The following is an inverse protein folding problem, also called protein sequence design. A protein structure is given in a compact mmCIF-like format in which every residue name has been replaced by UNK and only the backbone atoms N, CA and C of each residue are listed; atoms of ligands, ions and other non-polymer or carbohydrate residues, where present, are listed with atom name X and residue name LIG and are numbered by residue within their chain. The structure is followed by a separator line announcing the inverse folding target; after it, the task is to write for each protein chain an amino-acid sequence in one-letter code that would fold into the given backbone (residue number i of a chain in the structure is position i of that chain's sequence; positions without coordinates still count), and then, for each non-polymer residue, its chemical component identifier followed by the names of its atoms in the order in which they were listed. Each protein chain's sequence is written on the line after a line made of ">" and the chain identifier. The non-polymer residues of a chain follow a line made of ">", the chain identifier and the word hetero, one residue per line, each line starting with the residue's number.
data_IF_028613215303
#
_entry.id   IF_028613215303
#
_cell.length_a   1.000
_cell.length_b   1.000
_cell.length_c   1.000
_cell.angle_alpha   90.00
_cell.angle_beta   90.00
_cell.angle_gamma   90.00
#
_symmetry.space_group_name_H-M   'P 1'
#
loop_
_entity.id
_entity.type
_entity.pdbx_description
1 polymer ?
#
# COMPACT_ATOMS: atom_id res chain seq x y z
N UNK A 1 -3.45 -3.96 -11.97
CA UNK A 1 -4.20 -2.30 -11.71
C UNK A 1 -3.33 -2.04 -11.07
N UNK A 2 -3.23 -0.67 -11.15
CA UNK A 2 -2.22 0.64 -10.50
C UNK A 2 -2.57 1.19 -9.64
N UNK A 3 -2.41 1.08 -8.65
CA UNK A 3 -3.44 1.72 -7.07
C UNK A 3 -2.55 3.19 -6.71
N UNK A 4 -3.38 4.10 -7.02
CA UNK A 4 -2.85 5.34 -7.02
C UNK A 4 -2.67 5.56 -5.10
N UNK A 5 -1.45 5.24 -4.66
CA UNK A 5 -1.88 5.50 -3.50
C UNK A 5 -2.00 7.46 -2.78
N UNK A 6 -1.98 8.25 -3.43
CA UNK A 6 -2.67 9.14 -3.55
C UNK A 6 -3.83 9.95 -3.21
N UNK A 7 -4.53 8.91 -4.17
CA UNK A 7 -5.70 8.85 -4.24
C UNK A 7 -6.20 8.00 -2.94
N UNK A 8 -5.81 6.65 -2.41
CA UNK A 8 -6.01 6.39 -1.13
C UNK A 8 -5.47 6.76 0.39
N UNK A 9 -4.49 7.69 0.36
CA UNK A 9 -4.27 8.78 1.01
C UNK A 9 -5.56 9.41 1.41
N UNK A 10 -5.66 10.46 0.32
CA UNK A 10 -6.76 11.17 0.67
C UNK A 10 -8.05 10.57 0.88
N UNK A 11 -8.17 9.47 0.70
CA UNK A 11 -9.54 8.76 1.27
C UNK A 11 -9.71 9.04 2.27
N UNK A 12 -8.26 8.38 2.65
CA UNK A 12 -8.31 8.35 4.22
C UNK A 12 -7.41 9.28 5.18
N UNK A 13 -7.92 10.45 4.00
CA UNK A 13 -7.77 12.38 5.45
C UNK A 13 -6.07 12.49 5.62
N UNK A 14 -5.63 11.26 4.78
CA UNK A 14 -3.75 11.35 4.73
C UNK A 14 -3.40 11.70 3.72
N UNK A 15 -2.08 11.68 3.82
CA UNK A 15 -0.95 11.88 2.61
C UNK A 15 -0.19 11.09 2.60
N UNK A 16 0.31 10.63 1.63
CA UNK A 16 1.31 9.92 1.34
C UNK A 16 2.69 10.00 1.37
N UNK A 17 3.41 9.22 2.57
CA UNK A 17 4.97 9.42 3.01
C UNK A 17 5.91 8.40 2.08
N UNK A 18 6.85 9.16 1.60
CA UNK A 18 7.98 9.25 0.97
C UNK A 18 9.05 8.64 2.15
N UNK A 19 9.67 6.96 2.05
CA UNK A 19 10.91 7.03 2.97
C UNK A 19 11.88 7.44 3.00
N UNK A 20 12.76 8.00 3.46
CA UNK A 20 14.17 8.02 3.09
C UNK A 20 14.88 7.89 4.00
N UNK A 21 16.57 7.55 4.20
CA UNK A 21 17.35 7.64 5.37
C UNK A 21 17.25 8.28 6.64
N UNK A 22 16.73 9.23 6.86
CA UNK A 22 16.23 9.92 8.25
C UNK A 22 14.67 9.95 8.55
N UNK A 23 13.98 9.29 7.20
CA UNK A 23 12.17 9.31 7.91
C UNK A 23 11.65 7.64 7.29
N UNK A 24 11.98 7.12 8.08
CA UNK A 24 12.12 4.99 7.47
C UNK A 24 10.23 5.10 7.34
N UNK A 25 9.69 3.72 6.61
CA UNK A 25 9.06 3.52 7.05
C UNK A 25 8.96 1.71 7.16
N UNK A 26 7.93 1.36 8.15
CA UNK A 26 8.28 0.70 8.92
C UNK A 26 7.22 -0.81 7.87
N UNK A 27 8.07 -1.42 7.25
CA UNK A 27 7.58 -2.78 6.28
C UNK A 27 7.64 -3.98 6.64
N UNK A 28 7.06 -4.44 6.24
CA UNK A 28 7.03 -6.10 6.94
C UNK A 28 8.18 -6.59 5.46
N UNK A 29 8.86 -8.10 6.50
CA UNK A 29 9.23 -8.99 5.40
C UNK A 29 8.87 -10.26 5.69
N UNK A 30 9.18 -11.05 4.55
CA UNK A 30 8.62 -12.71 4.83
C UNK A 30 9.67 -12.89 4.06
N UNK A 31 10.60 -14.30 4.48
CA UNK A 31 11.95 -14.65 3.82
C UNK A 31 11.75 -16.28 3.77
N UNK A 32 12.45 -16.90 3.20
CA UNK A 32 12.12 -18.55 3.38
C UNK A 32 13.27 -19.05 3.17
N UNK A 33 14.00 -19.75 3.65
CA UNK A 33 15.34 -20.36 3.36
C UNK A 33 15.40 -21.57 3.42
N UNK A 34 16.01 -22.76 2.50
CA UNK A 34 15.93 -24.09 2.55
C UNK A 34 17.50 -24.29 2.98
N UNK A 35 17.80 -25.14 4.50
CA UNK A 35 18.23 -25.88 5.16
C UNK A 35 19.33 -26.28 4.13
N UNK A 36 20.95 -26.35 4.16
CA UNK A 36 21.76 -26.86 3.74
C UNK A 36 22.46 -28.11 4.58
N UNK A 37 23.17 -28.73 4.47
CA UNK A 37 24.24 -29.73 5.37
C UNK A 37 24.59 -28.87 6.29
N UNK A 38 24.10 -29.55 7.51
CA UNK A 38 24.63 -29.09 8.67
C UNK A 38 24.92 -27.53 8.92
N UNK A 39 23.91 -26.76 8.11
CA UNK A 39 23.72 -25.24 8.37
C UNK A 39 22.47 -25.45 9.94
N UNK A 40 23.25 -24.03 10.51
CA UNK A 40 22.44 -23.87 12.16
C UNK A 40 21.96 -22.18 12.12
N UNK A 41 22.65 -21.94 10.72
CA UNK A 41 21.96 -20.06 10.66
C UNK A 41 21.75 -19.85 9.44
N UNK A 42 20.69 -18.78 9.37
CA UNK A 42 19.96 -17.84 8.14
C UNK A 42 20.45 -16.71 8.34
N UNK A 43 20.79 -15.77 7.20
CA UNK A 43 20.91 -14.18 7.11
C UNK A 43 19.98 -13.63 6.51
N UNK A 44 19.23 -12.98 6.97
CA UNK A 44 18.20 -12.13 6.84
C UNK A 44 18.30 -10.96 5.82
N UNK A 45 17.84 -10.46 4.41
CA UNK A 45 18.13 -9.51 3.74
C UNK A 45 18.35 -7.88 4.22
N UNK A 46 17.66 -7.87 5.65
CA UNK A 46 17.06 -6.64 5.54
C UNK A 46 17.41 -6.85 7.26
N UNK A 47 17.95 -5.56 8.18
CA UNK A 47 17.78 -5.93 9.16
C UNK A 47 16.28 -5.81 10.28
N UNK A 48 15.80 -7.25 10.79
CA UNK A 48 15.06 -6.75 11.39
C UNK A 48 14.83 -5.98 13.22
N UNK A 49 13.40 -5.33 12.92
CA UNK A 49 12.76 -4.38 14.11
C UNK A 49 13.44 -5.51 15.59
N UNK A 50 13.83 -5.09 16.37
CA UNK A 50 13.77 -5.91 18.03
C UNK A 50 12.14 -6.05 18.41
N UNK A 51 12.49 -7.55 18.25
CA UNK A 51 10.68 -7.98 18.92
C UNK A 51 9.48 -8.25 17.67
N UNK A 52 9.99 -7.95 16.36
CA UNK A 52 9.11 -8.32 15.16
C UNK A 52 9.07 -9.45 14.68
N UNK A 53 10.93 -10.43 15.18
CA UNK A 53 11.00 -11.98 14.71
C UNK A 53 9.77 -12.73 14.97
N UNK A 54 9.50 -13.55 14.10
CA UNK A 54 8.58 -14.41 13.86
C UNK A 54 9.78 -15.82 13.08
N UNK A 55 9.95 -16.91 13.53
CA UNK A 55 10.63 -18.13 13.42
C UNK A 55 9.69 -19.19 13.45
N UNK A 56 9.60 -19.88 12.09
CA UNK A 56 8.91 -21.31 12.28
C UNK A 56 9.89 -21.80 11.03
N UNK A 57 9.99 -23.49 11.24
CA UNK A 57 10.02 -24.14 10.25
C UNK A 57 9.19 -25.27 9.44
N UNK A 58 9.09 -25.23 8.50
CA UNK A 58 8.13 -25.73 7.49
C UNK A 58 8.05 -27.27 7.20
N UNK A 59 7.16 -28.13 7.29
CA UNK A 59 7.66 -29.06 5.92
C UNK A 59 7.34 -29.21 4.87
N UNK A 60 7.99 -30.30 3.85
CA UNK A 60 7.83 -30.17 2.78
C UNK A 60 6.33 -30.43 1.85
N UNK A 61 5.47 -30.37 2.50
CA UNK A 61 3.85 -30.17 2.14
C UNK A 61 3.69 -28.84 2.52
N UNK A 62 4.40 -28.23 3.47
CA UNK A 62 4.29 -26.46 3.53
C UNK A 62 3.62 -26.34 4.90
N UNK A 63 3.16 -27.39 6.00
CA UNK A 63 2.40 -27.03 7.09
C UNK A 63 3.48 -26.56 8.25
N UNK A 64 3.03 -25.92 9.34
CA UNK A 64 4.51 -25.74 10.28
C UNK A 64 4.58 -26.90 10.82
N UNK A 65 6.04 -27.12 11.10
CA UNK A 65 6.28 -27.97 12.12
C UNK A 65 6.66 -27.50 13.17
N UNK A 66 7.66 -26.37 13.21
CA UNK A 66 8.16 -25.78 14.68
C UNK A 66 7.58 -24.26 14.72
N UNK A 67 7.54 -23.71 16.13
CA UNK A 67 7.78 -22.21 16.32
C UNK A 67 8.67 -21.92 17.25
N UNK A 68 9.40 -21.16 16.56
CA UNK A 68 10.79 -20.78 17.70
C UNK A 68 10.36 -19.40 18.36
N UNK A 69 11.18 -19.32 19.61
CA UNK A 69 10.98 -18.18 20.24
C UNK A 69 12.37 -17.52 20.37
N UNK A 70 12.25 -16.11 20.23
CA UNK A 70 13.53 -15.52 20.13
C UNK A 70 14.14 -15.66 21.30
N UNK A 71 15.30 -15.63 21.34
CA UNK A 71 15.73 -15.72 23.11
C UNK A 71 17.81 -15.49 22.84
N UNK A 72 18.05 -17.07 23.62
CA UNK A 72 18.96 -17.94 23.43
C UNK A 72 19.17 -19.43 22.80
N UNK A 73 19.93 -19.11 21.87
CA UNK A 73 20.13 -20.54 20.82
C UNK A 73 20.41 -21.60 22.01
N UNK A 74 20.62 -21.96 23.11
CA UNK A 74 21.41 -23.02 23.68
C UNK A 74 19.92 -23.61 23.81
N UNK A 75 18.55 -23.06 23.59
CA UNK A 75 17.99 -24.19 24.01
C UNK A 75 17.11 -24.50 22.84
N UNK A 76 16.44 -26.04 22.77
CA UNK A 76 15.95 -26.56 21.64
C UNK A 76 14.53 -25.44 21.19
N UNK A 77 13.96 -25.40 20.30
CA UNK A 77 12.70 -24.37 20.16
C UNK A 77 13.09 -22.95 20.35
N UNK A 78 14.45 -22.29 20.40
CA UNK A 78 15.27 -20.67 21.16
C UNK A 78 15.44 -20.68 19.54
N UNK A 79 15.74 -19.37 19.26
CA UNK A 79 16.87 -18.53 18.31
C UNK A 79 17.09 -17.50 18.75
N UNK A 80 18.56 -17.53 17.87
CA UNK A 80 19.01 -15.98 18.80
C UNK A 80 19.37 -14.93 17.52
N UNK A 81 18.35 -14.09 17.09
CA UNK A 81 19.04 -12.71 16.37
C UNK A 81 20.21 -11.66 16.49
N UNK A 82 21.15 -11.54 15.68
CA UNK A 82 22.00 -10.91 16.02
C UNK A 82 22.07 -9.37 14.74
N UNK A 83 21.17 -8.59 14.94
CA UNK A 83 21.18 -7.24 14.14
C UNK A 83 22.47 -7.12 13.95
N UNK A 84 23.23 -6.53 13.58
CA UNK A 84 24.48 -6.34 13.33
C UNK A 84 24.99 -6.96 11.98
N UNK A 85 24.71 -8.03 12.32
CA UNK A 85 25.06 -9.44 10.88
C UNK A 85 23.92 -9.87 10.46
N UNK A 86 22.63 -9.48 11.07
CA UNK A 86 21.23 -9.94 10.47
C UNK A 86 21.15 -11.32 10.24
N UNK A 87 21.58 -12.02 11.48
CA UNK A 87 21.73 -13.43 11.87
C UNK A 87 20.94 -14.29 12.48
N UNK A 88 20.20 -14.98 12.19
CA UNK A 88 19.01 -15.60 13.00
C UNK A 88 20.31 -17.12 13.59
N UNK A 89 19.91 -17.48 14.66
CA UNK A 89 21.21 -18.83 14.93
C UNK A 89 20.26 -19.35 15.46
N UNK A 90 20.06 -20.73 15.69
CA UNK A 90 19.09 -22.02 15.82
C UNK A 90 20.38 -22.80 16.95
N UNK A 91 19.42 -23.52 17.69
CA UNK A 91 20.06 -24.58 18.69
C UNK A 91 20.30 -25.90 17.86
N UNK A 92 21.43 -26.47 18.45
CA UNK A 92 22.15 -27.53 17.52
C UNK A 92 21.21 -28.40 17.41
N UNK A 93 20.58 -28.97 16.00
CA UNK A 93 20.06 -30.10 16.02
C UNK A 93 18.40 -29.83 15.90
N UNK A 94 18.13 -28.47 15.57
CA UNK A 94 16.95 -28.04 15.55
C UNK A 94 16.03 -27.90 14.51
N UNK A 95 17.09 -27.93 13.26
CA UNK A 95 16.87 -27.60 11.72
C UNK A 95 17.74 -28.72 11.34
N UNK A 96 16.91 -29.29 10.02
CA UNK A 96 17.98 -30.52 9.49
C UNK A 96 18.15 -29.81 8.20
N UNK A 97 19.10 -31.02 7.48
CA UNK A 97 19.19 -30.53 5.55
C UNK A 97 17.40 -30.98 5.37
N UNK A 98 17.03 -30.23 4.60
CA UNK A 98 16.14 -30.13 3.61
C UNK A 98 14.87 -29.60 4.52
N UNK A 99 14.73 -28.97 5.56
CA UNK A 99 14.16 -28.02 6.34
C UNK A 99 13.99 -26.79 5.15
N UNK A 100 12.62 -26.39 5.81
CA UNK A 100 12.51 -25.14 5.36
C UNK A 100 12.17 -24.44 6.12
N UNK A 101 12.37 -23.22 6.33
CA UNK A 101 13.03 -22.07 7.53
C UNK A 101 12.01 -20.40 7.13
N UNK A 102 11.05 -20.32 7.52
CA UNK A 102 10.10 -19.40 7.40
C UNK A 102 10.52 -18.24 8.32
N UNK A 103 10.64 -17.07 7.77
CA UNK A 103 11.39 -15.65 8.70
C UNK A 103 10.38 -14.93 8.31
N UNK A 104 9.40 -14.05 9.22
CA UNK A 104 8.46 -12.92 8.87
C UNK A 104 9.33 -12.00 10.27
N UNK A 105 9.78 -10.45 9.59
CA UNK A 105 9.63 -9.70 10.81
C UNK A 105 9.49 -8.58 9.95
N UNK A 106 9.30 -6.95 10.93
CA UNK A 106 9.40 -5.86 10.23
C UNK A 106 10.77 -4.95 9.90
N UNK A 107 10.82 -4.36 9.02
CA UNK A 107 12.53 -3.61 9.09
C UNK A 107 11.79 -2.03 8.37
N UNK A 108 12.86 -1.44 8.88
CA UNK A 108 12.86 0.02 8.23
C UNK A 108 13.38 0.38 6.70
N UNK A 109 12.23 0.45 6.52
CA UNK A 109 12.13 0.93 4.66
C UNK A 109 12.67 2.31 4.43
N UNK A 110 14.33 2.62 3.62
CA UNK A 110 14.64 3.88 3.06
C UNK A 110 13.88 4.06 1.86
N UNK A 111 13.73 2.97 0.97
CA UNK A 111 12.91 3.17 -0.19
C UNK A 111 11.99 3.14 -0.28
N UNK A 112 10.44 2.92 0.21
CA UNK A 112 9.09 2.78 -0.01
C UNK A 112 8.39 4.48 -0.38
N UNK A 113 7.21 3.65 -0.35
CA UNK A 113 6.18 4.82 -0.20
C UNK A 113 4.79 4.04 0.55
N UNK A 114 4.37 4.68 1.48
CA UNK A 114 3.26 4.27 2.54
C UNK A 114 2.59 5.75 2.84
N UNK A 115 1.32 5.15 3.61
CA UNK A 115 0.58 6.44 4.41
C UNK A 115 0.50 5.06 5.65
N UNK A 116 0.19 6.55 6.59
CA UNK A 116 -0.80 5.76 7.83
C UNK A 116 -2.36 6.37 8.08
N UNK A 117 -3.15 5.81 8.44
CA UNK A 117 -4.09 6.54 8.90
C UNK A 117 -4.55 6.06 9.64
N UNK A 118 -4.91 7.41 10.63
CA UNK A 118 -5.46 7.70 12.07
C UNK A 118 -7.07 7.56 12.40
N UNK A 119 -7.36 7.06 13.27
CA UNK A 119 -8.94 7.04 13.50
C UNK A 119 -9.31 8.18 13.52
N UNK A 120 -9.06 9.11 13.46
CA UNK A 120 -9.07 10.87 13.81
C UNK A 120 -9.06 11.38 12.47
N UNK A 121 -8.48 10.54 11.02
CA UNK A 121 -8.20 11.35 10.11
C UNK A 121 -9.14 11.30 9.27
N UNK A 122 -10.21 11.95 8.42
CA UNK A 122 -11.20 12.55 7.46
C UNK A 122 -10.72 12.96 6.36
N UNK A 123 -11.56 12.42 5.33
CA UNK A 123 -11.13 13.03 3.59
C UNK A 123 -11.52 14.44 4.00
N UNK A 124 -10.58 15.91 3.28
CA UNK A 124 -10.75 17.29 3.19
C UNK A 124 -11.47 17.32 2.55
N UNK A 125 -12.29 18.52 2.30
CA UNK A 125 -12.97 18.66 1.22
C UNK A 125 -12.32 19.66 0.09
N UNK A 126 -12.90 19.24 -0.74
CA UNK A 126 -11.73 20.22 -2.49
C UNK A 126 -12.77 20.18 -3.60
N UNK A 127 -11.78 20.89 -4.07
CA UNK A 127 -12.71 20.87 -5.71
C UNK A 127 -12.11 19.77 -6.50
N UNK A 128 -13.61 19.19 -7.09
CA UNK A 128 -13.09 17.92 -7.97
C UNK A 128 -13.42 18.98 -9.71
N UNK A 129 -12.30 18.19 -10.17
CA UNK A 129 -12.33 18.38 -11.63
C UNK A 129 -12.55 16.85 -12.76
N UNK A 130 -13.68 16.92 -14.06
CA UNK A 130 -13.38 15.29 -14.44
C UNK A 130 -13.40 16.11 -15.60
N UNK A 131 -12.79 15.75 -16.65
CA UNK A 131 -12.21 16.15 -17.46
C UNK A 131 -13.25 14.55 -18.93
N UNK A 132 -14.30 14.78 -19.56
CA UNK A 132 -14.71 13.85 -20.74
C UNK A 132 -14.01 14.45 -21.58
N UNK A 133 -13.58 13.18 -22.36
CA UNK A 133 -13.28 13.02 -24.08
C UNK A 133 -14.35 12.52 -24.50
N UNK A 134 -14.61 13.39 -25.70
CA UNK A 134 -15.42 12.78 -27.14
C UNK A 134 -15.44 13.12 -28.44
N UNK A 135 -16.10 12.66 -29.13
CA UNK A 135 -15.74 13.18 -30.63
C UNK A 135 -16.60 13.59 -31.47
N UNK A 136 -16.86 15.12 -32.20
CA UNK A 136 -17.67 16.12 -32.72
C UNK A 136 -18.35 14.81 -33.38
N UNK A 137 -19.55 15.01 -33.10
CA UNK A 137 -21.02 14.22 -34.35
C UNK A 137 -20.39 14.44 -35.73
N UNK A 138 -20.09 15.27 -36.26
CA UNK A 138 -19.85 15.77 -37.46
C UNK A 138 -18.58 15.67 -38.34
N UNK A 139 -17.59 15.13 -37.17
CA UNK A 139 -16.19 15.42 -37.59
C UNK A 139 -15.67 14.06 -36.14
N UNK A 140 -15.42 13.04 -36.63
CA UNK A 140 -15.23 12.12 -35.38
C UNK A 140 -13.68 12.11 -35.65
N UNK A 141 -12.89 12.90 -36.42
CA UNK A 141 -11.14 13.37 -36.54
C UNK A 141 -11.64 14.41 -35.27
N UNK A 142 -11.96 15.03 -34.59
CA UNK A 142 -11.87 16.19 -33.56
C UNK A 142 -12.21 15.72 -32.53
N UNK A 143 -11.66 15.78 -31.52
CA UNK A 143 -11.71 15.13 -30.16
C UNK A 143 -12.10 16.81 -29.30
N UNK A 144 -13.20 16.47 -28.65
CA UNK A 144 -13.74 17.49 -27.82
C UNK A 144 -13.84 17.07 -25.95
N UNK A 145 -13.75 18.20 -25.52
CA UNK A 145 -12.88 17.74 -24.07
C UNK A 145 -14.60 18.72 -22.84
N UNK A 146 -14.80 17.90 -22.30
CA UNK A 146 -15.53 18.59 -21.53
C UNK A 146 -15.25 18.56 -19.58
N UNK A 147 -15.13 19.72 -19.17
CA UNK A 147 -14.67 19.55 -18.01
C UNK A 147 -16.16 20.15 -16.78
N UNK A 148 -16.38 19.09 -15.88
CA UNK A 148 -17.11 19.01 -14.77
C UNK A 148 -16.40 19.90 -13.73
N UNK A 149 -16.98 20.80 -13.24
CA UNK A 149 -16.49 21.34 -11.75
C UNK A 149 -17.53 21.13 -10.81
N UNK A 150 -17.02 20.63 -9.54
CA UNK A 150 -17.56 20.41 -8.89
C UNK A 150 -16.86 21.41 -7.48
N UNK A 151 -17.52 22.83 -6.93
CA UNK A 151 -16.84 23.52 -6.00
C UNK A 151 -16.69 22.44 -4.70
N UNK A 152 -17.35 22.07 -4.10
CA UNK A 152 -16.97 21.59 -2.94
C UNK A 152 -16.97 19.73 -2.99
N UNK A 153 -16.43 19.05 -3.24
CA UNK A 153 -16.54 17.35 -2.66
C UNK A 153 -15.94 16.82 -1.99
N UNK A 154 -16.09 15.65 -1.54
CA UNK A 154 -15.48 15.12 -0.19
C UNK A 154 -15.72 13.78 -0.68
N UNK A 155 -14.53 13.34 -0.29
CA UNK A 155 -14.31 11.30 -0.86
C UNK A 155 -14.88 10.86 0.63
N UNK A 156 -15.54 10.02 -0.20
CA UNK A 156 -16.12 9.43 1.17
C UNK A 156 -14.91 8.22 1.05
N UNK A 157 -14.59 8.22 3.11
CA UNK A 157 -13.55 7.63 3.50
C UNK A 157 -13.92 5.83 3.63
N UNK A 158 -15.13 5.03 3.08
CA UNK A 158 -15.54 3.74 2.98
C UNK A 158 -14.92 3.47 1.59
N UNK A 159 -13.76 1.87 1.19
CA UNK A 159 -13.31 1.98 0.15
C UNK A 159 -13.70 0.39 0.27
N UNK A 160 -13.59 -0.95 -0.84
CA UNK A 160 -13.80 -2.04 -1.15
C UNK A 160 -12.47 -2.05 -2.34
N UNK A 161 -11.45 -2.75 -1.33
CA UNK A 161 -10.22 -3.13 -2.24
C UNK A 161 -10.67 -4.72 -2.43
N UNK A 162 -10.52 -4.73 -4.21
CA UNK A 162 -10.98 -5.80 -4.79
C UNK A 162 -9.38 -6.48 -5.41
N UNK A 163 -8.72 -7.79 -4.41
CA UNK A 163 -7.36 -8.03 -5.00
C UNK A 163 -7.91 -9.09 -6.14
N UNK A 164 -7.78 -8.76 -7.41
CA UNK A 164 -7.91 -9.37 -8.71
C UNK A 164 -6.86 -8.89 -9.64
N UNK A 165 -6.87 -9.68 -10.54
CA UNK A 165 -6.35 -9.08 -12.08
C UNK A 165 -6.87 -7.62 -12.20
N UNK A 166 -8.10 -7.84 -12.44
CA UNK A 166 -8.75 -6.80 -13.30
C UNK A 166 -9.30 -5.99 -12.49
N UNK A 167 -9.18 -5.67 -11.09
CA UNK A 167 -9.93 -5.17 -10.19
C UNK A 167 -9.65 -3.73 -10.49
N UNK A 168 -11.24 -3.22 -10.47
CA UNK A 168 -11.09 -1.64 -10.63
C UNK A 168 -11.69 -0.97 -9.16
N UNK A 169 -10.91 -0.07 -9.05
CA UNK A 169 -10.87 1.20 -7.90
C UNK A 169 -12.35 1.81 -8.36
N UNK A 170 -13.12 1.79 -7.05
CA UNK A 170 -14.12 2.68 -7.12
C UNK A 170 -13.94 3.68 -5.77
N UNK A 171 -13.95 5.02 -6.68
CA UNK A 171 -13.89 6.59 -5.97
C UNK A 171 -15.36 6.99 -5.75
N UNK A 172 -15.97 6.82 -4.52
CA UNK A 172 -16.89 7.53 -4.12
C UNK A 172 -16.62 9.20 -3.41
N UNK A 173 -17.84 10.07 -4.24
CA UNK A 173 -17.59 11.58 -3.66
C UNK A 173 -19.15 12.08 -3.06
N UNK A 174 -18.90 13.14 -2.45
CA UNK A 174 -19.94 13.34 -1.61
C UNK A 174 -19.76 15.05 -2.20
N UNK A 175 -20.55 15.43 -3.07
CA UNK A 175 -20.73 16.59 -3.54
C UNK A 175 -21.83 17.78 -3.16
N UNK A 176 -21.03 19.13 -2.65
CA UNK A 176 -22.30 19.73 -1.83
C UNK A 176 -22.16 20.71 -2.82
N UNK A 177 -23.00 21.85 -2.59
CA UNK A 177 -23.12 23.60 -2.48
C UNK A 177 -22.28 24.01 -1.70
N UNK A 178 -21.40 24.93 -2.66
CA UNK A 178 -20.67 25.82 -1.85
C UNK A 178 -22.09 27.17 -1.22
N UNK A 179 -22.22 26.86 -0.42
CA UNK A 179 -22.46 27.85 0.43
C UNK A 179 -22.17 29.46 0.62
N UNK A 180 -21.19 29.90 0.72
CA UNK A 180 -20.60 30.72 0.49
C UNK A 180 -20.11 31.07 -1.18
N UNK A 181 -20.31 30.52 -2.01
CA UNK A 181 -20.73 30.96 -3.06
C UNK A 181 -22.24 31.75 -3.62
N UNK A 182 -21.63 33.43 -4.05
CA UNK A 182 -23.39 33.79 -4.22
C UNK A 182 -23.93 33.05 -5.16
N UNK A 183 -23.70 32.21 -5.79
CA UNK A 183 -24.45 31.63 -6.77
C UNK A 183 -24.74 30.09 -6.61
N UNK A 184 -24.65 29.57 -5.37
CA UNK A 184 -24.81 28.74 -4.56
C UNK A 184 -24.90 27.65 -5.99
N UNK A 185 -23.62 26.80 -6.79
CA UNK A 185 -23.72 25.86 -7.56
C UNK A 185 -23.52 24.84 -7.08
N UNK A 186 -24.00 23.63 -7.62
CA UNK A 186 -23.71 22.75 -7.31
C UNK A 186 -22.20 21.57 -8.33
N UNK A 187 -22.70 22.07 -9.28
CA UNK A 187 -21.59 21.72 -10.32
C UNK A 187 -21.60 23.09 -11.71
N UNK A 188 -20.63 22.64 -12.17
CA UNK A 188 -20.58 23.72 -13.50
C UNK A 188 -19.93 22.75 -14.68
N UNK A 189 -20.74 22.81 -16.23
CA UNK A 189 -20.08 21.99 -16.95
C UNK A 189 -19.43 23.34 -18.44
N UNK A 190 -18.44 22.87 -18.22
CA UNK A 190 -17.55 23.78 -19.45
C UNK A 190 -16.87 22.75 -20.62
N UNK A 191 -17.47 23.17 -21.75
CA UNK A 191 -16.76 22.68 -22.90
C UNK A 191 -16.17 23.99 -23.95
N UNK A 192 -14.67 24.29 -23.50
CA UNK A 192 -13.95 24.89 -24.37
C UNK A 192 -14.19 24.92 -25.78
N UNK A 193 -13.87 25.84 -26.37
CA UNK A 193 -12.85 26.12 -27.71
C UNK A 193 -14.78 25.55 -28.61
N UNK A 194 -15.70 25.27 -28.41
CA UNK A 194 -16.82 25.50 -29.20
C UNK A 194 -17.10 26.52 -29.55
N UNK A 195 -17.33 26.24 -30.83
CA UNK A 195 -18.25 28.21 -31.66
C UNK A 195 -19.48 28.09 -31.26
N UNK A 196 -19.83 28.94 -30.23
CA UNK A 196 -21.21 29.15 -29.92
C UNK A 196 -22.17 29.16 -30.98
N UNK A 197 -22.21 29.22 -31.87
CA UNK A 197 -22.99 28.64 -33.43
C UNK A 197 -22.93 27.27 -33.85
N UNK A 198 -22.19 26.81 -33.29
CA UNK A 198 -22.30 25.22 -33.12
C UNK A 198 -23.36 24.39 -32.56
N UNK A 199 -23.16 25.22 -31.25
CA UNK A 199 -23.91 24.70 -30.28
C UNK A 199 -25.07 24.48 -29.81
N UNK A 200 -25.99 25.12 -31.06
CA UNK A 200 -27.90 25.08 -31.31
C UNK A 200 -28.29 23.96 -31.95
#
# INVERSE_FOLDING_TARGET
>A
PVYDINIIAAQNGTTKKIASDSDTIVSPAFEEFEIGNEQTTVVLSKTAIVGTLSVQTLTKDGSIKNVYKVGDATAKGTVTYTGGTRTVTFASGDIAKGDTVLVKYEYNATESVGFAASANDFPNAGRLYIEVEGFDICDQSTKIYAYYRFPTAKMKSSYQTDIKLDATYNVEMDCAVDYCDKDKQFYSLVVPNVNADKAK
#
